data_IF_216329996031
#
_entry.id   IF_216329996031
#
_cell.length_a   1.000
_cell.length_b   1.000
_cell.length_c   1.000
_cell.angle_alpha   90.00
_cell.angle_beta   90.00
_cell.angle_gamma   90.00
#
_symmetry.space_group_name_H-M   'P 1'
#
loop_
_entity.id
_entity.type
_entity.pdbx_description
1 polymer ?
#
# COMPACT_ATOMS: atom_id res chain seq x y z
N UNK A 1 -11.92 -1.37 -23.95
CA UNK A 1 -10.61 -1.54 -24.43
C UNK A 1 -9.75 -0.70 -23.60
N UNK A 2 -9.97 0.62 -23.19
CA UNK A 2 -9.15 1.49 -22.31
C UNK A 2 -9.07 1.16 -20.96
N UNK A 3 -10.19 0.31 -20.36
CA UNK A 3 -10.70 0.30 -19.10
C UNK A 3 -9.50 -1.31 -18.50
N UNK A 4 -9.70 -2.20 -19.72
CA UNK A 4 -8.53 -3.45 -19.62
C UNK A 4 -7.17 -3.22 -19.66
N UNK A 5 -6.90 -2.01 -20.24
CA UNK A 5 -4.99 -2.13 -20.78
C UNK A 5 -4.64 -1.44 -19.28
N UNK A 6 -5.47 -0.36 -18.42
CA UNK A 6 -5.59 0.26 -17.67
C UNK A 6 -5.15 -0.70 -16.49
N UNK A 7 -6.45 -1.47 -16.19
CA UNK A 7 -6.01 -2.71 -15.08
C UNK A 7 -5.02 -3.95 -15.50
N UNK A 8 -4.76 -4.02 -16.64
CA UNK A 8 -3.68 -5.16 -17.20
C UNK A 8 -2.25 -4.01 -16.35
N UNK A 9 -1.92 -3.04 -17.02
CA UNK A 9 -0.70 -2.11 -16.45
C UNK A 9 -0.53 -2.44 -15.13
N UNK A 10 -1.69 -1.75 -14.59
CA UNK A 10 -1.61 -2.01 -12.97
C UNK A 10 -1.42 -3.03 -12.02
N UNK A 11 -1.91 -4.37 -12.25
CA UNK A 11 -1.36 -5.36 -12.15
C UNK A 11 0.17 -5.84 -12.27
N UNK A 12 0.63 -5.65 -13.38
CA UNK A 12 1.87 -5.24 -14.17
C UNK A 12 2.66 -4.75 -12.96
N UNK A 13 2.27 -3.71 -12.77
CA UNK A 13 2.69 -2.39 -11.48
C UNK A 13 3.24 -2.80 -10.50
N UNK A 14 1.92 -3.54 -9.40
CA UNK A 14 2.12 -4.54 -8.52
C UNK A 14 2.98 -5.48 -8.75
N UNK A 15 3.25 -6.36 -9.50
CA UNK A 15 3.92 -7.56 -10.04
C UNK A 15 5.59 -6.88 -10.05
N UNK A 16 5.31 -5.90 -10.42
CA UNK A 16 6.63 -5.41 -10.62
C UNK A 16 7.60 -4.83 -9.32
N UNK A 17 6.76 -3.89 -8.30
CA UNK A 17 6.78 -3.87 -7.32
C UNK A 17 7.22 -5.06 -6.19
N UNK A 18 6.31 -5.69 -6.25
CA UNK A 18 7.08 -6.63 -5.41
C UNK A 18 8.03 -7.72 -6.02
N UNK A 19 8.22 -8.23 -7.14
CA UNK A 19 9.85 -8.11 -7.98
C UNK A 19 10.57 -7.48 -7.19
N UNK A 20 10.44 -6.88 -7.79
CA UNK A 20 11.65 -4.95 -6.95
C UNK A 20 12.38 -5.28 -5.59
N UNK A 21 10.61 -5.53 -5.17
CA UNK A 21 10.88 -5.63 -3.37
C UNK A 21 11.84 -6.91 -2.68
N UNK A 22 11.23 -8.08 -3.54
CA UNK A 22 12.30 -9.30 -3.61
C UNK A 22 13.23 -9.77 -3.90
N UNK A 23 13.52 -9.71 -5.06
CA UNK A 23 14.81 -10.26 -5.91
C UNK A 23 15.88 -8.60 -5.54
N UNK A 24 15.45 -7.67 -5.01
CA UNK A 24 16.66 -6.99 -4.62
C UNK A 24 17.64 -6.93 -3.65
N UNK A 25 18.65 -7.25 -3.64
CA UNK A 25 19.30 -7.83 -2.38
C UNK A 25 20.01 -6.67 -2.26
N UNK A 26 20.59 -5.69 -3.10
CA UNK A 26 21.00 -4.45 -2.37
C UNK A 26 20.27 -3.18 -2.34
N UNK A 27 20.40 -2.73 -0.85
CA UNK A 27 19.75 -1.41 -1.23
C UNK A 27 20.02 -0.32 -1.72
N UNK A 28 18.87 0.64 -2.23
CA UNK A 28 19.41 1.88 -2.91
C UNK A 28 20.32 2.68 -2.36
N UNK A 29 21.72 3.14 -2.67
CA UNK A 29 22.51 4.28 -2.30
C UNK A 29 21.24 5.63 -2.18
N UNK A 30 21.05 5.78 -0.66
CA UNK A 30 20.22 7.17 -0.39
C UNK A 30 18.53 6.71 -0.23
N UNK A 31 18.16 5.60 -0.33
CA UNK A 31 17.05 5.04 -0.56
C UNK A 31 16.23 4.88 -1.51
N UNK A 32 15.28 4.91 -1.34
CA UNK A 32 14.23 4.74 -2.89
C UNK A 32 14.05 5.61 -3.76
N UNK A 33 14.61 4.94 -5.09
CA UNK A 33 14.66 6.16 -6.43
C UNK A 33 13.56 7.47 -6.30
N UNK A 34 13.80 8.41 -6.04
CA UNK A 34 12.85 9.51 -6.61
C UNK A 34 11.50 8.79 -7.61
N UNK A 35 11.92 8.43 -8.27
CA UNK A 35 11.49 8.17 -10.01
C UNK A 35 10.07 6.60 -9.25
N UNK A 36 10.56 5.74 -8.24
CA UNK A 36 9.62 4.64 -7.56
C UNK A 36 8.97 5.85 -6.69
N UNK A 37 9.22 6.36 -6.21
CA UNK A 37 8.09 7.92 -5.10
C UNK A 37 7.35 8.03 -5.93
N UNK A 38 7.40 8.36 -6.93
CA UNK A 38 6.63 9.22 -8.00
C UNK A 38 5.73 8.12 -8.49
N UNK A 39 5.90 6.99 -9.18
CA UNK A 39 5.55 6.46 -9.80
C UNK A 39 4.55 5.52 -8.73
N UNK A 40 4.63 5.05 -7.55
CA UNK A 40 4.13 4.79 -6.99
C UNK A 40 2.85 5.66 -5.97
N UNK A 41 3.40 6.63 -5.97
CA UNK A 41 2.23 7.86 -5.65
C UNK A 41 1.16 8.19 -6.64
N UNK A 42 1.33 7.87 -8.03
CA UNK A 42 0.79 8.07 -9.54
C UNK A 42 -0.33 6.74 -9.08
N UNK A 43 0.59 5.31 -9.04
CA UNK A 43 -0.27 4.07 -8.34
C UNK A 43 -1.65 4.50 -7.65
N UNK A 44 -1.11 4.83 -6.48
CA UNK A 44 -2.11 4.87 -5.48
C UNK A 44 -2.81 5.83 -5.83
N UNK A 45 -3.08 6.74 -6.34
CA UNK A 45 -3.85 7.82 -6.87
C UNK A 45 -5.02 7.11 -7.67
N UNK A 46 -4.17 6.29 -8.88
CA UNK A 46 -4.95 5.43 -9.50
C UNK A 46 -5.73 4.62 -8.52
N UNK A 47 -5.55 3.48 -8.03
CA UNK A 47 -6.10 2.91 -7.48
C UNK A 47 -7.32 3.09 -6.77
N UNK A 48 -6.94 4.20 -5.62
CA UNK A 48 -7.85 5.21 -4.97
C UNK A 48 -9.40 5.50 -5.61
N UNK A 49 -8.41 6.25 -7.38
CA UNK A 49 -9.66 6.35 -8.05
C UNK A 49 -10.74 5.59 -9.00
N UNK A 50 -10.16 4.12 -8.72
CA UNK A 50 -10.91 3.32 -9.68
C UNK A 50 -11.81 2.34 -8.81
N UNK A 51 -11.08 2.40 -7.03
CA UNK A 51 -12.08 2.01 -5.86
C UNK A 51 -13.22 3.07 -5.99
N UNK A 52 -13.23 4.75 -5.68
CA UNK A 52 -14.15 5.43 -5.98
C UNK A 52 -15.17 5.20 -7.22
N UNK A 53 -14.50 4.74 -8.35
CA UNK A 53 -15.39 4.71 -9.23
C UNK A 53 -15.92 3.45 -9.75
N UNK A 54 -15.36 2.35 -8.94
CA UNK A 54 -16.36 1.05 -8.94
C UNK A 54 -17.32 1.19 -7.95
N UNK A 55 -17.53 2.14 -7.32
CA UNK A 55 -18.49 2.51 -5.95
C UNK A 55 -19.63 2.93 -6.51
N UNK A 56 -19.57 4.50 -7.23
CA UNK A 56 -19.95 5.46 -7.62
C UNK A 56 -21.03 4.79 -9.01
N UNK A 57 -20.38 3.63 -9.85
CA UNK A 57 -20.58 3.03 -11.19
C UNK A 57 -22.07 1.99 -10.43
N UNK A 58 -21.78 1.50 -9.64
CA UNK A 58 -22.58 0.72 -8.29
C UNK A 58 -22.36 -0.83 -9.38
N UNK A 59 -20.84 -0.86 -9.57
CA UNK A 59 -20.66 -2.32 -10.21
C UNK A 59 -20.41 -3.43 -9.00
N UNK A 60 -20.64 -4.85 -9.55
CA UNK A 60 -20.80 -5.85 -8.68
C UNK A 60 -19.93 -5.80 -7.75
N UNK A 61 -20.34 -6.58 -6.26
CA UNK A 61 -19.39 -6.59 -4.73
C UNK A 61 -18.20 -7.07 -5.34
N UNK A 62 -18.21 -8.31 -6.22
CA UNK A 62 -16.97 -9.13 -6.46
C UNK A 62 -15.71 -8.03 -7.05
N UNK A 63 -16.26 -7.00 -7.71
CA UNK A 63 -15.31 -6.06 -8.77
C UNK A 63 -14.74 -5.22 -7.35
N UNK A 64 -16.09 -4.46 -6.86
CA UNK A 64 -14.91 -3.66 -5.50
C UNK A 64 -14.37 -4.06 -4.50
N UNK A 65 -14.46 -5.69 -3.94
CA UNK A 65 -13.77 -6.60 -3.00
C UNK A 65 -12.43 -6.94 -3.71
N UNK A 66 -12.32 -7.04 -5.11
CA UNK A 66 -10.98 -7.42 -5.87
C UNK A 66 -10.28 -6.18 -6.40
N UNK A 67 -10.63 -5.17 -6.09
CA UNK A 67 -9.78 -3.99 -6.24
C UNK A 67 -9.64 -3.57 -5.06
N UNK A 68 -10.19 -3.73 -4.02
CA UNK A 68 -9.88 -3.22 -2.53
C UNK A 68 -8.47 -4.08 -1.96
N UNK A 69 -8.81 -5.12 -2.35
CA UNK A 69 -7.65 -6.70 -2.18
C UNK A 69 -5.98 -5.58 -2.94
N UNK A 70 -6.38 -5.55 -4.09
CA UNK A 70 -5.38 -4.79 -5.11
C UNK A 70 -4.70 -3.93 -4.45
N UNK A 71 -5.61 -2.70 -4.04
CA UNK A 71 -4.95 -1.70 -3.22
C UNK A 71 -4.36 -1.93 -1.93
N UNK A 72 -4.70 -2.83 -1.05
CA UNK A 72 -4.30 -3.67 0.09
C UNK A 72 -2.82 -3.56 -0.18
N UNK A 73 -2.43 -4.95 -1.03
CA UNK A 73 -1.62 -5.68 -1.63
C UNK A 73 -0.79 -4.66 -2.13
N UNK A 74 -0.86 -3.28 -3.22
CA UNK A 74 -0.26 -2.60 -3.91
C UNK A 74 0.62 -1.52 -2.18
N UNK A 75 -0.04 -0.79 -1.33
CA UNK A 75 -0.09 -0.20 -0.29
C UNK A 75 0.91 -1.00 0.54
N UNK A 76 1.09 -2.46 0.64
CA UNK A 76 1.96 -3.50 1.39
C UNK A 76 2.96 -3.63 0.98
N UNK A 77 3.30 -3.45 -0.41
CA UNK A 77 4.41 -3.94 -1.20
C UNK A 77 5.07 -2.51 -1.58
N UNK A 78 4.28 -1.67 -1.83
CA UNK A 78 5.25 0.06 -1.97
C UNK A 78 5.52 0.25 -0.56
N UNK A 79 5.02 -0.18 0.49
CA UNK A 79 5.32 0.56 2.19
C UNK A 79 6.59 -0.47 2.85
N UNK A 80 6.44 -1.60 2.17
CA UNK A 80 7.65 -2.69 2.21
C UNK A 80 8.84 -1.82 2.04
N UNK A 81 8.99 -1.99 0.12
CA UNK A 81 9.99 -1.50 -0.24
C UNK A 81 10.73 -0.41 0.39
N UNK A 82 9.97 0.95 0.82
CA UNK A 82 10.12 2.18 1.26
C UNK A 82 11.16 1.68 2.77
N UNK A 83 10.55 1.05 3.39
CA UNK A 83 10.72 0.16 5.13
C UNK A 83 12.25 -0.34 4.40
N UNK A 84 12.44 -1.05 3.82
CA UNK A 84 13.41 -1.74 3.29
C UNK A 84 14.33 -0.98 2.77
N UNK A 85 14.33 -0.10 1.69
CA UNK A 85 15.35 0.91 1.00
C UNK A 85 15.98 1.76 2.00
N UNK A 86 15.10 2.71 2.78
CA UNK A 86 15.28 3.06 4.52
C UNK A 86 15.67 2.60 5.73
N UNK A 87 15.55 1.00 5.37
CA UNK A 87 15.84 0.23 6.61
C UNK A 87 17.29 0.04 7.60
N UNK A 88 17.84 1.37 7.84
CA UNK A 88 19.29 1.84 8.22
C UNK A 88 19.19 1.57 9.99
N UNK A 89 20.09 1.52 10.49
CA UNK A 89 20.26 2.11 11.84
C UNK A 89 19.51 3.31 12.34
N UNK A 90 20.27 4.40 11.43
CA UNK A 90 19.81 5.23 11.24
C UNK A 90 18.36 5.81 11.66
N UNK A 91 17.51 5.23 10.86
CA UNK A 91 16.42 5.32 11.14
C UNK A 91 15.07 4.79 11.70
N UNK A 92 15.81 3.53 12.09
CA UNK A 92 15.12 2.53 12.72
C UNK A 92 15.56 1.94 13.75
N UNK A 93 16.77 2.15 14.07
CA UNK A 93 17.45 1.82 15.16
C UNK A 93 18.52 -0.05 15.09
N UNK A 94 17.48 -0.30 14.34
CA UNK A 94 18.20 -1.54 13.48
C UNK A 94 18.61 -1.62 11.64
N UNK A 95 19.17 -2.55 11.43
CA UNK A 95 19.04 -2.90 9.57
C UNK A 95 18.43 -3.93 9.67
N UNK A 96 16.79 -3.25 8.79
CA UNK A 96 15.29 -3.77 8.25
C UNK A 96 16.03 -4.98 7.39
N UNK A 97 15.62 -6.46 7.90
CA UNK A 97 15.81 -7.39 6.20
C UNK A 97 14.53 -7.03 5.62
N UNK A 98 14.20 -7.84 4.64
CA UNK A 98 12.77 -7.54 3.52
C UNK A 98 11.76 -7.97 4.36
N UNK A 99 12.12 -8.99 5.40
CA UNK A 99 10.61 -9.86 6.37
C UNK A 99 10.35 -8.64 7.54
N UNK A 100 11.45 -8.08 8.08
CA UNK A 100 11.30 -7.15 9.02
C UNK A 100 10.69 -5.47 8.18
N UNK A 101 10.49 -5.44 7.05
CA UNK A 101 10.05 -4.16 6.61
C UNK A 101 8.38 -4.65 5.91
N UNK A 102 8.46 -5.96 5.79
CA UNK A 102 7.08 -6.27 5.70
C UNK A 102 6.31 -6.47 6.66
N UNK A 103 7.03 -7.43 8.19
CA UNK A 103 6.42 -7.08 8.78
C UNK A 103 5.96 -5.61 9.81
N UNK A 104 6.70 -4.59 9.23
CA UNK A 104 6.80 -3.44 9.79
C UNK A 104 5.61 -3.10 9.30
N UNK A 105 5.58 -2.69 7.94
CA UNK A 105 3.97 -2.46 7.08
C UNK A 105 3.08 -3.33 7.29
N UNK A 106 2.88 -4.19 7.47
CA UNK A 106 2.17 -5.51 8.46
C UNK A 106 1.05 -4.91 9.53
N UNK A 107 2.61 -4.57 10.26
CA UNK A 107 1.98 -4.26 12.01
C UNK A 107 1.32 -3.09 11.81
N UNK A 108 2.32 -1.80 11.11
CA UNK A 108 1.13 -0.69 10.52
C UNK A 108 -0.13 -0.65 10.26
N UNK A 109 -0.65 -1.40 9.06
CA UNK A 109 -1.63 -1.53 8.45
C UNK A 109 -2.70 -2.26 9.64
N UNK A 110 -1.93 -3.15 10.16
CA UNK A 110 -3.23 -3.62 11.02
C UNK A 110 -3.53 -3.57 12.10
N UNK A 111 -2.84 -1.66 12.56
CA UNK A 111 -2.70 -1.23 13.89
C UNK A 111 -2.23 -1.97 15.10
N UNK A 112 -2.34 -3.53 14.65
CA UNK A 112 -1.14 -4.26 16.04
C UNK A 112 0.06 -3.98 16.45
N UNK A 113 0.84 -2.75 15.79
CA UNK A 113 2.23 -2.57 16.37
C UNK A 113 3.07 -2.98 16.04
N UNK A 114 4.49 -2.57 16.02
CA UNK A 114 5.59 -2.90 15.32
C UNK A 114 6.74 -3.58 16.03
N UNK A 115 5.80 -3.89 17.29
CA UNK A 115 6.77 -5.04 18.19
C UNK A 115 8.03 -4.31 18.58
N UNK A 116 9.42 -4.70 18.81
CA UNK A 116 10.64 -4.09 18.21
C UNK A 116 11.16 -2.93 17.74
N UNK A 117 10.60 -2.87 16.79
CA UNK A 117 11.09 -2.40 15.23
C UNK A 117 10.19 -0.66 15.34
N UNK A 118 11.13 0.21 15.62
CA UNK A 118 10.42 1.67 15.92
C UNK A 118 11.37 2.64 15.04
N UNK A 119 10.08 3.70 14.43
CA UNK A 119 10.96 4.56 13.52
C UNK A 119 11.18 5.47 13.98
N UNK A 120 12.59 6.03 14.14
CA UNK A 120 13.46 6.64 15.16
C UNK A 120 13.61 7.73 14.53
N UNK A 121 13.87 8.23 13.01
CA UNK A 121 13.84 9.23 12.59
C UNK A 121 12.64 10.05 11.91
N UNK A 122 13.27 11.12 11.51
CA UNK A 122 11.85 12.08 10.85
C UNK A 122 11.44 11.43 10.03
N UNK A 123 12.10 11.07 8.88
CA UNK A 123 11.71 10.33 7.52
C UNK A 123 10.97 9.17 7.94
N UNK A 124 11.24 8.41 9.20
CA UNK A 124 10.90 6.92 9.13
C UNK A 124 9.63 7.03 9.81
N UNK A 125 9.36 7.86 10.27
CA UNK A 125 8.36 8.62 10.88
C UNK A 125 7.05 9.58 10.04
N UNK A 126 7.84 10.03 9.76
CA UNK A 126 7.01 10.42 7.80
C UNK A 126 6.61 9.40 7.26
N UNK A 127 7.51 8.39 6.59
CA UNK A 127 7.04 7.32 6.07
C UNK A 127 5.67 6.51 6.52
N UNK A 128 6.09 6.13 8.13
CA UNK A 128 4.74 5.23 8.66
C UNK A 128 3.61 5.74 9.14
N UNK A 129 3.26 7.23 9.17
CA UNK A 129 2.25 8.10 9.18
C UNK A 129 1.84 8.56 8.05
N UNK A 130 2.35 8.89 6.57
CA UNK A 130 2.07 8.10 5.58
C UNK A 130 0.71 7.34 5.14
N UNK A 131 1.89 5.71 5.31
CA UNK A 131 1.13 4.72 5.35
C UNK A 131 -0.62 4.75 6.15
N UNK A 132 -0.11 4.94 7.90
CA UNK A 132 -1.18 5.17 8.64
C UNK A 132 -2.35 5.78 8.22
N UNK A 133 -2.10 7.32 7.60
CA UNK A 133 -3.56 7.80 6.43
C UNK A 133 -3.95 7.18 5.38
N UNK A 134 -3.01 6.32 4.74
CA UNK A 134 -3.57 5.42 3.68
C UNK A 134 -4.47 4.46 4.13
N UNK A 135 -4.03 3.52 5.03
CA UNK A 135 -4.41 2.58 5.27
C UNK A 135 -5.48 2.80 6.14
N UNK A 136 -6.03 4.23 6.88
CA UNK A 136 -7.45 4.41 7.83
C UNK A 136 -7.81 4.73 6.29
N UNK A 137 -8.43 5.46 5.22
CA UNK A 137 -8.91 5.68 3.94
C UNK A 137 -9.59 4.88 3.85
N UNK A 138 -8.79 3.31 3.47
CA UNK A 138 -8.68 2.26 2.84
C UNK A 138 -9.67 1.58 4.03
N UNK A 139 -9.17 1.14 5.11
CA UNK A 139 -10.41 0.93 6.05
C UNK A 139 -11.71 1.76 6.25
N UNK A 140 -11.67 2.94 6.33
CA UNK A 140 -12.99 3.68 5.98
C UNK A 140 -13.53 3.29 4.76
N UNK A 141 -13.33 3.47 3.77
CA UNK A 141 -13.88 3.22 2.59
C UNK A 141 -14.54 1.60 2.82
N UNK A 142 -13.51 0.57 3.20
CA UNK A 142 -14.06 -0.83 3.41
C UNK A 142 -15.40 -0.85 4.21
N UNK A 143 -15.79 -0.24 5.45
CA UNK A 143 -16.59 -0.09 6.13
C UNK A 143 -18.03 0.68 5.68
N UNK A 144 -17.29 1.74 4.67
CA UNK A 144 -18.41 2.32 4.53
C UNK A 144 -19.10 1.52 3.09
N UNK A 145 -18.19 0.54 2.75
CA UNK A 145 -19.04 0.06 1.58
C UNK A 145 -20.17 -1.38 2.14
N UNK A 146 -19.37 -1.61 2.96
CA UNK A 146 -20.36 -2.89 4.07
C UNK A 146 -21.18 -2.26 4.59
N UNK A 147 -21.59 -0.78 4.68
CA UNK A 147 -22.91 -0.35 5.22
C UNK A 147 -23.78 -0.09 4.72
N UNK A 148 -23.18 0.19 3.59
CA UNK A 148 -24.02 0.78 2.08
C UNK A 148 -24.59 -0.43 1.36
N UNK A 149 -24.00 -1.48 1.70
CA UNK A 149 -24.65 -2.95 0.85
C UNK A 149 -26.12 -3.72 1.88
N UNK A 150 -25.75 -3.40 3.36
CA UNK A 150 -26.74 -3.77 4.09
C UNK A 150 -28.13 -3.15 4.04
N UNK A 151 -27.55 -1.20 4.14
CA UNK A 151 -28.91 -0.55 3.89
C UNK A 151 -29.51 -0.62 2.35
N UNK A 152 -29.14 -1.20 1.51
CA UNK A 152 -29.29 -1.42 -0.17
C UNK A 152 -30.31 -2.76 0.31
N UNK A 153 -30.26 -3.28 0.93
CA UNK A 153 -30.79 -4.64 0.88
C UNK A 153 -32.02 -5.04 1.83
N UNK A 154 -32.42 -3.85 2.77
CA UNK A 154 -33.94 -3.56 3.38
C UNK A 154 -34.40 -2.33 2.39
N UNK A 155 -34.31 -2.26 1.05
CA UNK A 155 -35.23 -1.72 0.71
C UNK A 155 -35.59 -2.69 -0.96
#
# INVERSE_FOLDING_TARGET
MKRTVLRILATCYIILVWTAFVLDNERPAGGAPVAVIILTSFGICGYISGLISACLDRKKLSTVLLTLIFCVAFTLGTFSYFYWSYGTPSNFGVSLTHLDAFYFAMGTLSTAGTGTINASSELARGLQTAQMGLDSVLVLFAIGLVVARFTSADN
#
